data_IF_248266221494
#
_entry.id   IF_248266221494
#
_cell.length_a   1.000
_cell.length_b   1.000
_cell.length_c   1.000
_cell.angle_alpha   90.00
_cell.angle_beta   90.00
_cell.angle_gamma   90.00
#
_symmetry.space_group_name_H-M   'P 1'
#
loop_
_entity.id
_entity.type
_entity.pdbx_description
1 polymer ?
#
# COMPACT_ATOMS: atom_id res chain seq x y z
N UNK A 1 -1.55 18.68 -16.24
CA UNK A 1 -1.26 17.74 -17.02
C UNK A 1 0.02 16.89 -16.70
N UNK A 2 1.20 16.80 -17.58
CA UNK A 2 2.24 16.48 -17.71
C UNK A 2 2.90 16.41 -16.10
N UNK A 3 2.45 16.98 -15.25
CA UNK A 3 2.44 16.79 -14.11
C UNK A 3 2.33 16.10 -13.26
N UNK A 4 0.51 15.45 -13.61
CA UNK A 4 -0.28 14.87 -12.86
C UNK A 4 0.27 12.87 -13.41
N UNK A 5 0.89 13.20 -14.50
CA UNK A 5 1.27 11.95 -15.08
C UNK A 5 2.45 10.97 -14.26
N UNK A 6 3.36 12.73 -13.82
CA UNK A 6 4.67 12.07 -13.13
C UNK A 6 3.99 11.26 -12.03
N UNK A 7 2.89 11.96 -10.78
CA UNK A 7 2.46 11.33 -10.09
C UNK A 7 1.48 10.31 -9.87
N UNK A 8 1.37 9.64 -10.76
CA UNK A 8 0.26 8.48 -11.02
C UNK A 8 0.80 7.73 -10.17
N UNK A 9 0.20 7.35 -9.17
CA UNK A 9 0.09 6.48 -7.98
C UNK A 9 -0.11 4.94 -8.26
N UNK A 10 -1.38 5.07 -9.16
CA UNK A 10 -1.28 3.49 -9.81
C UNK A 10 -0.81 3.04 -10.86
N UNK A 11 0.41 4.12 -11.33
CA UNK A 11 1.20 3.10 -12.78
C UNK A 11 2.06 2.17 -12.06
N UNK A 12 2.21 0.93 -12.87
CA UNK A 12 2.86 -0.25 -12.34
C UNK A 12 4.35 0.30 -12.53
N UNK A 13 4.92 -0.16 -11.57
CA UNK A 13 6.68 0.33 -12.35
C UNK A 13 7.83 -0.31 -11.22
N UNK A 14 7.39 -0.91 -10.34
CA UNK A 14 8.15 -1.87 -9.52
C UNK A 14 7.95 -3.18 -9.72
N UNK A 15 8.79 -4.35 -9.54
CA UNK A 15 8.98 -5.67 -9.66
C UNK A 15 8.87 -6.16 -8.66
N UNK A 16 8.39 -7.68 -8.61
CA UNK A 16 8.15 -8.27 -6.84
C UNK A 16 10.08 -7.86 -5.74
N UNK A 17 10.84 -7.72 -6.50
CA UNK A 17 12.06 -7.80 -5.50
C UNK A 17 12.52 -6.39 -5.11
N UNK A 18 12.13 -5.24 -6.26
CA UNK A 18 12.21 -3.76 -5.62
C UNK A 18 10.96 -3.92 -4.52
N UNK A 19 9.51 -4.34 -4.23
CA UNK A 19 8.78 -4.48 -3.89
C UNK A 19 9.05 -4.63 -2.32
N UNK A 20 10.07 -6.01 -2.66
CA UNK A 20 10.32 -6.72 -1.21
C UNK A 20 11.59 -6.01 -0.27
N UNK A 21 12.77 -4.77 -1.35
CA UNK A 21 13.19 -4.49 -0.39
C UNK A 21 12.65 -3.39 0.08
N UNK A 22 11.70 -2.12 -0.48
CA UNK A 22 11.30 -1.39 0.03
C UNK A 22 10.05 -1.43 0.69
N UNK A 23 9.70 -2.75 1.29
CA UNK A 23 8.88 -2.99 2.14
C UNK A 23 9.59 -4.03 3.49
N UNK A 24 10.33 -4.40 2.96
CA UNK A 24 10.86 -5.50 3.84
C UNK A 24 9.76 -6.76 3.89
N UNK A 25 9.40 -7.30 3.45
CA UNK A 25 9.11 -8.59 3.31
C UNK A 25 9.25 -9.43 2.45
N UNK A 26 9.27 -10.35 2.40
CA UNK A 26 9.50 -11.89 1.76
C UNK A 26 8.92 -11.85 0.66
N UNK A 27 9.38 -12.05 -0.34
CA UNK A 27 8.73 -12.65 -2.12
C UNK A 27 7.37 -13.73 -1.81
N UNK A 28 7.77 -14.03 -0.98
CA UNK A 28 6.94 -15.68 -0.71
C UNK A 28 5.84 -15.14 -0.44
N UNK A 29 6.07 -13.78 0.60
CA UNK A 29 4.69 -13.78 1.90
C UNK A 29 4.12 -12.84 0.96
N UNK A 30 4.59 -11.89 0.02
CA UNK A 30 3.93 -10.76 -0.86
C UNK A 30 2.73 -12.00 -1.48
N UNK A 31 3.46 -13.18 -1.73
CA UNK A 31 2.52 -13.84 -2.77
C UNK A 31 1.63 -14.43 -2.31
N UNK A 32 1.82 -14.72 -1.20
CA UNK A 32 0.63 -15.23 -0.49
C UNK A 32 -0.19 -14.11 0.01
N UNK A 33 0.22 -13.17 0.37
CA UNK A 33 -1.18 -12.39 0.47
C UNK A 33 -1.92 -12.14 -0.90
N UNK A 34 -0.93 -12.08 -1.81
CA UNK A 34 -2.11 -11.75 -2.95
C UNK A 34 -2.92 -13.14 -3.22
N UNK A 35 -2.53 -13.89 -2.92
CA UNK A 35 -3.39 -15.40 -3.56
C UNK A 35 -4.46 -15.34 -1.95
N UNK A 36 -4.12 -15.18 -1.14
CA UNK A 36 -5.23 -15.20 -0.01
C UNK A 36 -6.20 -13.83 0.32
N UNK A 37 -5.97 -12.66 -0.23
CA UNK A 37 -6.33 -11.75 0.20
C UNK A 37 -6.45 -10.64 -1.15
N UNK A 38 -5.58 -11.15 -2.49
CA UNK A 38 -5.89 -10.15 -3.64
C UNK A 38 -5.31 -8.96 -2.92
N UNK A 39 -4.20 -8.99 -2.35
CA UNK A 39 -3.72 -7.41 -2.10
C UNK A 39 -2.02 -8.06 -1.65
N UNK A 40 -1.32 -7.07 -2.89
CA UNK A 40 -1.77 -5.83 -3.53
C UNK A 40 -2.40 -6.89 -4.97
N UNK A 41 -3.24 -6.01 -5.93
CA UNK A 41 -3.32 -6.68 -6.88
C UNK A 41 -2.15 -6.10 -8.53
N UNK A 42 -1.20 -6.86 -8.59
CA UNK A 42 -0.28 -6.59 -9.21
C UNK A 42 -1.27 -6.30 -10.92
N UNK A 43 0.13 -5.47 -11.60
CA UNK A 43 -0.45 -5.56 -12.94
C UNK A 43 0.23 -6.32 -13.65
N UNK A 44 0.49 -7.24 -14.81
CA UNK A 44 1.14 -8.09 -15.06
C UNK A 44 1.63 -7.10 -16.48
N UNK A 45 3.02 -6.82 -16.86
CA UNK A 45 3.58 -6.20 -17.91
C UNK A 45 2.88 -7.21 -18.97
N UNK A 46 3.91 -7.18 -20.25
CA UNK A 46 3.87 -7.64 -21.33
C UNK A 46 4.47 -9.19 -21.16
N UNK A 47 4.96 -9.53 -20.35
CA UNK A 47 5.59 -10.98 -20.28
C UNK A 47 4.90 -11.78 -19.24
N UNK A 48 3.96 -11.35 -18.35
CA UNK A 48 3.26 -12.09 -17.23
C UNK A 48 4.33 -11.59 -16.09
N UNK A 49 5.27 -10.91 -15.96
CA UNK A 49 5.74 -10.34 -14.58
C UNK A 49 5.10 -9.50 -13.53
N UNK A 50 5.05 -9.71 -12.67
CA UNK A 50 4.15 -8.97 -11.56
C UNK A 50 4.87 -7.47 -11.31
N UNK A 51 4.24 -6.58 -11.53
CA UNK A 51 4.56 -5.17 -11.62
C UNK A 51 3.57 -4.41 -10.49
N UNK A 52 3.80 -4.03 -9.56
CA UNK A 52 3.26 -2.99 -8.64
C UNK A 52 3.76 -1.46 -8.73
N UNK A 53 2.53 -0.78 -8.15
CA UNK A 53 2.78 0.51 -8.02
C UNK A 53 2.73 1.24 -7.15
N UNK A 54 3.07 2.63 -7.04
CA UNK A 54 3.33 3.12 -5.71
C UNK A 54 2.38 3.14 -4.81
N UNK A 55 1.07 2.86 -5.37
CA UNK A 55 -0.04 2.83 -4.18
C UNK A 55 -0.16 1.79 -3.46
N UNK A 56 0.62 0.42 -4.12
CA UNK A 56 0.39 -0.94 -3.97
C UNK A 56 1.45 -0.70 -2.72
N UNK A 57 2.59 -0.32 -2.92
CA UNK A 57 3.26 -0.64 -1.77
C UNK A 57 2.83 0.35 -0.97
N UNK A 58 2.14 1.69 -0.56
CA UNK A 58 2.02 2.00 -0.08
C UNK A 58 1.11 1.25 0.85
N UNK A 59 -0.09 0.46 0.34
CA UNK A 59 -0.88 -0.66 0.53
C UNK A 59 -0.05 -1.91 1.78
N UNK A 60 1.16 -1.70 1.11
CA UNK A 60 1.92 -3.04 1.92
C UNK A 60 2.78 -2.52 3.01
N UNK A 61 2.89 -1.16 2.31
CA UNK A 61 3.61 -0.43 3.89
C UNK A 61 2.69 -0.69 5.13
N UNK A 62 1.33 0.28 4.79
CA UNK A 62 0.54 0.33 6.21
C UNK A 62 0.02 -0.86 6.32
N UNK A 63 -0.11 -2.31 5.85
CA UNK A 63 -0.61 -3.37 6.61
C UNK A 63 0.72 -4.37 7.42
N UNK A 64 1.73 -3.67 6.98
CA UNK A 64 3.08 -4.26 7.43
C UNK A 64 2.89 -3.55 8.88
N UNK A 65 2.71 -2.05 8.78
CA UNK A 65 2.86 -1.19 10.38
C UNK A 65 1.62 -2.10 11.49
N UNK A 66 0.50 -2.57 10.68
CA UNK A 66 -0.76 -2.73 11.31
C UNK A 66 -0.28 -4.45 11.93
N UNK A 67 0.90 -5.02 11.03
CA UNK A 67 1.35 -6.41 11.86
C UNK A 67 2.25 -5.77 12.98
N UNK A 68 3.32 -5.06 12.46
CA UNK A 68 3.96 -4.47 13.45
C UNK A 68 2.95 -3.99 15.25
N UNK A 69 1.81 -3.45 14.78
CA UNK A 69 0.91 -2.74 16.01
C UNK A 69 0.59 -3.78 16.48
N UNK A 70 0.51 -5.14 16.28
CA UNK A 70 0.16 -6.34 16.61
C UNK A 70 -1.25 -7.01 15.93
N UNK A 71 -1.39 -6.56 15.42
CA UNK A 71 -2.60 -7.49 14.43
C UNK A 71 -2.37 -8.26 13.36
N UNK A 72 -3.40 -9.60 13.59
CA UNK A 72 -3.07 -10.51 11.85
C UNK A 72 -3.34 -9.97 10.69
N UNK A 73 -2.48 -10.79 10.32
CA UNK A 73 -2.87 -10.17 8.49
C UNK A 73 -4.44 -10.14 8.27
N UNK A 74 -4.74 -11.40 8.68
CA UNK A 74 -6.67 -11.03 8.70
C UNK A 74 -6.80 -9.99 8.99
N UNK A 75 -7.07 -9.47 10.06
CA UNK A 75 -7.78 -8.10 10.66
C UNK A 75 -7.31 -6.95 10.28
N UNK A 76 -5.83 -7.28 9.65
CA UNK A 76 -5.48 -5.77 8.86
C UNK A 76 -6.24 -5.79 7.58
N UNK A 77 -6.56 -6.70 6.67
CA UNK A 77 -7.23 -6.93 5.47
C UNK A 77 -8.36 -6.12 5.81
N UNK A 78 -9.49 -6.64 6.82
CA UNK A 78 -10.42 -6.30 7.35
C UNK A 78 -11.01 -5.05 7.55
N UNK A 79 -9.30 -4.10 8.19
CA UNK A 79 -9.71 -2.84 8.89
C UNK A 79 -9.05 -2.35 7.34
N UNK A 80 -8.43 -2.45 6.64
CA UNK A 80 -8.01 -1.91 5.12
C UNK A 80 -9.46 -1.86 4.58
N UNK A 81 -10.43 -3.00 4.12
CA UNK A 81 -11.26 -2.82 3.16
C UNK A 81 -12.48 -2.13 4.36
N UNK A 82 -12.61 -1.95 5.27
CA UNK A 82 -13.52 -1.31 5.63
C UNK A 82 -13.00 0.54 5.54
N UNK A 83 -11.90 0.67 5.73
CA UNK A 83 -11.26 2.30 5.32
C UNK A 83 -11.97 2.79 4.08
N UNK A 84 -11.25 1.50 3.07
CA UNK A 84 -11.84 1.86 1.89
C UNK A 84 -13.23 2.33 1.44
N UNK A 85 -13.80 1.22 1.72
CA UNK A 85 -15.32 1.81 2.01
C UNK A 85 -16.05 2.83 2.37
N UNK A 86 -15.34 2.89 3.50
CA UNK A 86 -15.61 4.61 3.83
C UNK A 86 -15.06 5.88 3.26
N UNK A 87 -14.22 5.40 1.73
CA UNK A 87 -13.57 6.28 1.57
C UNK A 87 -11.86 7.02 2.00
N UNK A 88 -11.81 6.17 2.95
CA UNK A 88 -10.49 6.93 3.73
C UNK A 88 -9.25 5.39 3.20
N UNK A 89 -9.38 5.34 1.89
CA UNK A 89 -8.27 4.43 1.41
C UNK A 89 -6.79 4.93 2.44
N UNK A 90 -5.87 4.71 3.28
CA UNK A 90 -4.55 4.98 3.56
C UNK A 90 -3.33 4.99 2.86
N UNK A 91 -3.45 4.49 1.52
CA UNK A 91 -2.87 4.53 0.56
C UNK A 91 -2.65 5.81 -0.68
N UNK A 92 -4.14 5.86 -0.50
CA UNK A 92 -4.03 7.20 -1.08
C UNK A 92 -4.21 8.54 -0.20
N UNK A 93 -4.36 8.28 0.99
CA UNK A 93 -4.17 9.72 1.96
C UNK A 93 -2.81 10.27 2.01
N UNK A 94 -1.64 9.21 1.56
CA UNK A 94 -0.58 9.60 1.83
C UNK A 94 -0.46 10.96 0.66
N UNK A 95 -1.61 11.51 -0.36
CA UNK A 95 -0.86 12.58 -1.39
C UNK A 95 -1.97 13.93 -0.39
N UNK A 96 -2.07 13.72 0.82
CA UNK A 96 -2.18 15.20 1.54
C UNK A 96 -1.43 14.76 2.76
N UNK A 97 -0.34 15.25 2.21
CA UNK A 97 0.21 15.25 3.24
C UNK A 97 0.30 16.16 4.27
N UNK A 98 0.71 16.60 4.96
CA UNK A 98 0.88 17.03 5.92
C UNK A 98 0.00 17.65 6.71
N UNK A 99 -1.09 17.52 6.03
CA UNK A 99 -1.87 17.90 6.36
C UNK A 99 -2.32 17.53 7.59
N UNK A 100 -2.26 16.79 8.06
CA UNK A 100 -2.81 16.05 9.20
C UNK A 100 -1.47 15.91 9.71
N UNK A 101 -1.02 16.06 9.77
CA UNK A 101 0.04 16.20 10.27
C UNK A 101 -0.31 16.80 11.64
N UNK A 102 -0.35 17.23 11.39
CA UNK A 102 -0.42 17.72 12.33
C UNK A 102 -1.25 17.75 13.49
N UNK A 103 -1.50 17.68 13.30
CA UNK A 103 -2.54 17.85 13.57
C UNK A 103 -2.18 17.02 14.82
N UNK A 104 -2.13 17.37 14.60
CA UNK A 104 -1.91 17.20 15.58
C UNK A 104 -1.70 16.88 16.47
N UNK A 105 -1.62 17.32 16.17
CA UNK A 105 -1.13 17.75 17.36
C UNK A 105 -1.08 17.82 17.74
N UNK A 106 -1.90 17.66 17.47
CA UNK A 106 -1.64 18.12 18.40
C UNK A 106 -1.80 17.75 19.24
N UNK A 107 -1.96 17.75 19.04
CA UNK A 107 -2.00 17.41 20.26
C UNK A 107 -2.32 17.69 20.92
N UNK A 108 -1.40 17.84 20.71
CA UNK A 108 -1.78 17.98 21.73
C UNK A 108 -1.80 17.96 22.23
N UNK A 109 -2.14 18.29 22.37
CA UNK A 109 -2.36 17.91 23.12
C UNK A 109 -2.21 17.74 22.87
#
# INVERSE_FOLDING_TARGET
MEEQRLFDTHRPVYNIKAVSRLIGLLPVTLRAWERRYGLPSPSRGEQGYRLYSEHDVRTLRWLKAQLEAGLSISRAVEYLNELRTAGRDPAEVSALPYVTQPASLSHLS
#
